data_IF_158443195070
#
_entry.id   IF_158443195070
#
_cell.length_a   1.000
_cell.length_b   1.000
_cell.length_c   1.000
_cell.angle_alpha   90.00
_cell.angle_beta   90.00
_cell.angle_gamma   90.00
#
_symmetry.space_group_name_H-M   'P 1'
#
loop_
_entity.id
_entity.type
_entity.pdbx_description
1 polymer ?
#
# COMPACT_ATOMS: atom_id res chain seq x y z
N UNK A 1 8.82 -7.21 -14.45
CA UNK A 1 7.37 -5.97 -14.04
C UNK A 1 7.18 -6.67 -12.58
N UNK A 2 7.35 -5.32 -12.31
CA UNK A 2 7.51 -4.98 -9.97
C UNK A 2 6.14 -5.24 -9.41
N UNK A 3 6.23 -5.83 -8.09
CA UNK A 3 4.82 -5.51 -7.30
C UNK A 3 5.15 -4.73 -7.07
N UNK A 4 3.48 -3.66 -6.60
CA UNK A 4 3.31 -2.57 -5.96
C UNK A 4 2.74 -2.51 -5.13
N UNK A 5 3.65 -1.89 -4.03
CA UNK A 5 3.10 -1.44 -2.26
C UNK A 5 2.66 -0.14 -2.46
N UNK A 6 1.14 -0.12 -2.22
CA UNK A 6 -0.03 0.68 -2.54
C UNK A 6 0.01 1.28 -0.86
N UNK A 7 0.39 2.58 -0.24
CA UNK A 7 -0.06 2.97 1.68
C UNK A 7 -0.44 4.20 0.88
N UNK A 8 -0.75 4.66 2.59
CA UNK A 8 -1.81 6.05 2.46
C UNK A 8 -0.75 6.80 3.48
N UNK A 9 0.36 6.61 3.98
CA UNK A 9 1.11 7.02 5.08
C UNK A 9 1.14 7.27 6.44
N UNK A 10 0.25 5.88 6.67
CA UNK A 10 -0.04 5.70 8.13
C UNK A 10 1.54 4.61 8.95
N UNK A 11 1.31 5.00 10.40
CA UNK A 11 2.58 4.58 11.09
C UNK A 11 2.70 2.64 10.67
N UNK A 12 1.66 2.35 10.70
CA UNK A 12 1.59 0.35 10.10
C UNK A 12 2.09 0.43 8.68
N UNK A 13 2.21 1.43 8.38
CA UNK A 13 2.32 1.40 6.19
C UNK A 13 3.63 1.53 6.27
N UNK A 14 4.61 2.16 7.45
CA UNK A 14 5.84 2.03 7.61
C UNK A 14 6.86 0.76 7.89
N UNK A 15 5.77 -0.09 8.99
CA UNK A 15 6.35 -0.83 9.46
C UNK A 15 5.99 -1.95 8.98
N UNK A 16 4.99 -2.33 8.12
CA UNK A 16 4.86 -3.40 7.02
C UNK A 16 5.59 -3.15 5.54
N UNK A 17 5.61 -1.42 5.05
CA UNK A 17 6.44 -2.18 4.28
C UNK A 17 7.96 -2.16 3.95
N UNK A 18 8.58 -1.52 5.25
CA UNK A 18 9.96 -2.20 5.85
C UNK A 18 10.06 -3.75 5.55
N UNK A 19 9.02 -4.79 5.97
CA UNK A 19 9.36 -5.89 5.79
C UNK A 19 9.44 -6.69 4.55
N UNK A 20 8.00 -5.71 3.67
CA UNK A 20 8.04 -6.35 2.51
C UNK A 20 9.41 -6.05 1.98
N UNK A 21 9.97 -4.58 1.96
CA UNK A 21 11.58 -4.67 1.47
C UNK A 21 12.10 -5.24 1.76
N UNK A 22 12.53 -5.80 3.20
CA UNK A 22 13.44 -6.70 3.54
C UNK A 22 13.24 -7.96 2.75
N UNK A 23 11.66 -8.66 2.88
CA UNK A 23 11.63 -9.88 1.85
C UNK A 23 11.68 -10.03 1.01
N UNK A 24 11.74 -9.00 -0.07
CA UNK A 24 11.29 -8.97 -1.61
C UNK A 24 12.29 -8.38 -2.30
N UNK A 25 13.38 -7.02 -1.61
CA UNK A 25 14.05 -6.40 -1.58
C UNK A 25 13.29 -5.23 -2.80
N UNK A 26 13.70 -4.05 -2.18
CA UNK A 26 13.40 -2.61 -2.82
C UNK A 26 13.63 -2.26 -4.23
N UNK A 27 14.36 -3.01 -5.21
CA UNK A 27 14.28 -3.40 -6.46
C UNK A 27 13.35 -3.53 -7.10
N UNK A 28 12.66 -4.64 -6.77
CA UNK A 28 11.67 -6.00 -7.29
C UNK A 28 10.08 -4.70 -6.64
N UNK A 29 9.93 -3.27 -6.00
CA UNK A 29 8.86 -3.38 -5.26
C UNK A 29 9.10 -1.87 -6.18
N UNK A 30 7.50 -1.32 -6.32
CA UNK A 30 7.24 0.13 -6.92
C UNK A 30 6.31 0.47 -5.45
N UNK A 31 6.51 1.36 -4.82
CA UNK A 31 6.04 2.46 -4.01
C UNK A 31 5.88 3.36 -4.14
N UNK A 32 3.91 3.21 -3.97
CA UNK A 32 3.53 4.25 -4.49
C UNK A 32 2.36 4.83 -2.84
N UNK A 33 2.38 5.93 -2.56
CA UNK A 33 2.00 6.80 -1.52
C UNK A 33 0.31 7.43 -2.15
N UNK A 34 -0.96 7.10 -1.72
CA UNK A 34 -2.24 7.18 -2.41
C UNK A 34 -2.34 8.61 -2.02
N UNK A 35 -2.20 9.20 -0.50
CA UNK A 35 -2.21 10.21 0.11
C UNK A 35 -1.76 10.80 -0.39
N UNK A 36 -0.55 11.11 -1.49
CA UNK A 36 0.02 12.31 -1.87
C UNK A 36 -1.04 12.56 -3.52
N UNK A 37 -1.13 11.60 -3.90
CA UNK A 37 -1.86 10.99 -5.68
C UNK A 37 -2.72 10.32 -5.18
N UNK A 38 -3.89 11.16 -5.74
CA UNK A 38 -5.67 10.75 -5.16
C UNK A 38 -5.82 9.74 -6.33
N UNK A 39 -5.57 10.63 -7.86
CA UNK A 39 -5.15 8.74 -8.68
C UNK A 39 -4.86 8.02 -8.45
N UNK A 40 -3.88 7.75 -7.39
CA UNK A 40 -3.28 6.68 -7.37
C UNK A 40 -4.20 5.57 -6.34
N UNK A 41 -5.19 6.09 -5.92
CA UNK A 41 -6.14 5.56 -4.93
C UNK A 41 -7.25 4.91 -5.78
N UNK A 42 -7.43 5.54 -6.71
CA UNK A 42 -8.63 4.93 -7.57
C UNK A 42 -7.72 4.41 -8.26
N UNK A 43 -6.92 4.12 -9.04
CA UNK A 43 -6.07 2.85 -10.07
C UNK A 43 -5.98 1.79 -8.74
N UNK A 44 -5.73 1.56 -7.87
CA UNK A 44 -5.71 1.16 -6.75
C UNK A 44 -7.05 0.06 -6.31
N UNK A 45 -7.92 0.96 -5.99
CA UNK A 45 -9.20 0.67 -6.38
C UNK A 45 -9.81 -0.57 -7.50
N UNK A 46 -9.44 0.29 -8.48
CA UNK A 46 -9.56 -0.77 -10.07
C UNK A 46 -9.13 -1.56 -9.80
N UNK A 47 -7.69 -2.17 -9.46
CA UNK A 47 -6.79 -3.31 -9.28
C UNK A 47 -7.39 -4.02 -7.57
N UNK A 48 -8.46 -4.05 -7.40
CA UNK A 48 -9.01 -4.51 -6.27
C UNK A 48 -8.27 -4.50 -4.59
N UNK A 49 -7.76 -3.12 -4.69
CA UNK A 49 -7.25 -2.79 -3.44
C UNK A 49 -8.38 -1.93 -2.96
N UNK A 50 -8.35 -2.82 -1.57
CA UNK A 50 -9.50 -2.60 -0.58
C UNK A 50 -9.38 -1.88 1.04
N UNK A 51 -8.09 -1.65 1.57
CA UNK A 51 -7.55 -1.46 2.54
C UNK A 51 -5.60 -1.24 2.30
N UNK A 52 -5.30 -0.40 2.53
CA UNK A 52 -3.71 0.24 3.03
C UNK A 52 -3.45 -0.50 4.31
N UNK A 53 -1.78 -1.10 4.27
CA UNK A 53 -1.14 -1.32 3.06
C UNK A 53 -1.89 -2.69 2.08
N UNK A 54 -1.43 -2.50 1.00
CA UNK A 54 -1.26 -3.41 0.38
C UNK A 54 -0.58 -3.96 -0.76
N UNK A 55 -0.52 -5.44 -1.29
CA UNK A 55 0.64 -5.59 -2.44
C UNK A 55 -0.11 -5.66 -3.74
N UNK A 56 -0.25 -5.07 -4.83
CA UNK A 56 -0.68 -6.30 -5.88
C UNK A 56 0.80 -6.76 -6.80
N UNK A 57 0.34 -7.71 -6.98
CA UNK A 57 1.79 -8.73 -7.88
C UNK A 57 1.59 -8.52 -9.23
N UNK A 58 2.69 -8.52 -9.73
CA UNK A 58 2.73 -9.05 -10.94
C UNK A 58 1.69 -9.40 -12.25
N UNK A 59 1.22 -10.48 -11.42
CA UNK A 59 -0.24 -11.61 -11.83
C UNK A 59 -1.26 -11.12 -11.32
N UNK A 60 -1.40 -9.51 -10.69
CA UNK A 60 -2.77 -9.00 -10.67
C UNK A 60 -3.07 -9.60 -9.38
N UNK A 61 -2.68 -10.54 -8.69
CA UNK A 61 -2.72 -10.94 -7.53
C UNK A 61 -2.82 -9.67 -6.12
N UNK A 62 -3.91 -9.30 -5.77
CA UNK A 62 -3.85 -8.36 -4.52
C UNK A 62 -3.75 -8.97 -2.95
N UNK A 63 -2.67 -8.76 -2.31
CA UNK A 63 -2.53 -9.23 -1.01
C UNK A 63 -2.55 -7.83 -0.25
N UNK A 64 -3.35 -8.14 0.99
CA UNK A 64 -3.74 -7.20 1.91
C UNK A 64 -3.42 -7.93 3.29
N UNK A 65 -3.03 -7.04 3.72
CA UNK A 65 -2.23 -6.87 5.46
C UNK A 65 -3.05 -7.09 6.13
N UNK A 66 -2.93 -7.79 7.45
CA UNK A 66 -4.13 -7.85 8.64
C UNK A 66 -3.23 -7.14 9.62
N UNK A 67 -3.83 -5.76 8.92
CA UNK A 67 -3.57 -4.56 10.11
C UNK A 67 -4.74 -4.54 11.14
N UNK A 68 -4.26 -4.01 12.23
CA UNK A 68 -5.24 -3.54 12.99
C UNK A 68 -6.01 -1.77 12.66
N UNK A 69 -7.32 -2.10 12.58
CA UNK A 69 -8.01 -0.44 12.10
C UNK A 69 -7.42 0.32 12.58
N UNK A 70 -6.95 0.78 11.67
CA UNK A 70 -6.60 2.76 11.83
C UNK A 70 -8.24 2.95 11.39
N UNK A 71 -9.10 3.64 12.10
CA UNK A 71 -10.17 4.07 11.39
C UNK A 71 -9.26 5.26 10.74
N UNK A 72 -9.35 5.42 9.34
CA UNK A 72 -9.17 6.74 8.38
C UNK A 72 -10.13 7.57 9.05
N UNK A 73 -9.64 8.50 10.09
CA UNK A 73 -10.55 9.70 10.29
C UNK A 73 -9.46 10.63 9.87
N UNK A 74 -10.24 12.18 9.53
CA UNK A 74 -9.83 13.09 8.98
C UNK A 74 -8.53 13.91 9.40
N UNK A 75 -8.27 13.82 10.63
CA UNK A 75 -7.24 13.30 11.77
C UNK A 75 -5.85 13.27 10.82
N UNK A 76 -5.90 11.87 9.73
CA UNK A 76 -4.40 11.69 9.10
C UNK A 76 -4.00 12.51 8.13
N UNK A 77 -4.88 13.61 7.84
CA UNK A 77 -4.57 14.78 6.56
C UNK A 77 -4.18 16.09 7.55
N UNK A 78 -3.67 16.42 8.65
CA UNK A 78 -3.03 17.19 9.77
C UNK A 78 -1.53 16.95 10.23
#
# INVERSE_FOLDING_TARGET
>A
MKATLYHDGCKICSEVGQDIVNLIGLTNLDITHVGLHPEKEEEAKLKGVKVFPALVLSNGNVLHFNVLEHEGNIECLL
#
